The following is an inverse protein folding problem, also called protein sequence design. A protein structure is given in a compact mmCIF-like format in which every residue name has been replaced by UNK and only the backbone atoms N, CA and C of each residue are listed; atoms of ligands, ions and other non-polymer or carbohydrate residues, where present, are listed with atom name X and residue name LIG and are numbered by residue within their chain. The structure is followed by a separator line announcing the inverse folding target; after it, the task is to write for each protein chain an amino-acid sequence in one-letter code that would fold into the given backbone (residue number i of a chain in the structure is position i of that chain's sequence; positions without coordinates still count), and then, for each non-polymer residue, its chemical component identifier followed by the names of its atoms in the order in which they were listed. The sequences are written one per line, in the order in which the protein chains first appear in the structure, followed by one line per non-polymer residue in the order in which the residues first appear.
data_IF_312236760975
#
_entry.id   IF_312236760975
#
_cell.length_a   1.000
_cell.length_b   1.000
_cell.length_c   1.000
_cell.angle_alpha   90.00
_cell.angle_beta   90.00
_cell.angle_gamma   90.00
#
_symmetry.space_group_name_H-M   'P 1'
#
loop_
_entity.id
_entity.type
_entity.pdbx_description
1 polymer ?
#
# COMPACT_ATOMS: atom_id res chain seq x y z
N UNK A 1 -28.74 -17.46 -12.06
CA UNK A 1 -28.63 -16.21 -10.75
C UNK A 1 -28.06 -16.28 -10.10
N UNK A 2 -26.28 -15.96 -10.64
CA UNK A 2 -25.54 -16.09 -9.79
C UNK A 2 -25.80 -14.46 -8.00
N UNK A 3 -26.15 -15.10 -7.41
CA UNK A 3 -26.27 -14.56 -5.97
C UNK A 3 -24.99 -13.57 -5.74
N UNK A 4 -24.73 -12.27 -5.11
CA UNK A 4 -24.09 -11.74 -4.39
C UNK A 4 -23.30 -12.20 -3.44
N UNK A 5 -22.79 -13.44 -3.83
CA UNK A 5 -21.89 -14.37 -2.47
C UNK A 5 -20.67 -13.55 -2.10
N UNK A 6 -20.64 -13.27 -1.08
CA UNK A 6 -19.54 -12.37 -0.40
C UNK A 6 -18.69 -13.33 0.28
N UNK A 7 -18.35 -14.82 -0.33
CA UNK A 7 -17.50 -15.90 -0.07
C UNK A 7 -16.20 -16.62 -0.60
N UNK A 8 -16.45 -16.19 -1.91
CA UNK A 8 -15.39 -17.09 -3.02
C UNK A 8 -14.86 -16.03 -4.09
N UNK A 9 -13.23 -16.44 -3.94
CA UNK A 9 -12.65 -15.65 -4.60
C UNK A 9 -12.76 -16.31 -5.69
N UNK A 10 -13.98 -15.94 -7.10
CA UNK A 10 -13.90 -16.05 -8.28
C UNK A 10 -12.75 -15.56 -9.01
N UNK A 11 -11.99 -14.85 -9.22
CA UNK A 11 -11.25 -13.65 -10.20
C UNK A 11 -9.59 -14.04 -10.05
N UNK A 12 -9.31 -14.11 -10.85
CA UNK A 12 -7.72 -14.32 -11.16
C UNK A 12 -7.17 -13.00 -10.75
N UNK A 13 -5.96 -12.71 -9.84
CA UNK A 13 -5.36 -11.59 -9.48
C UNK A 13 -5.24 -10.45 -10.58
N UNK A 14 -4.80 -11.86 -11.61
CA UNK A 14 -4.08 -10.81 -13.31
C UNK A 14 -4.93 -9.86 -13.56
N UNK A 15 -6.37 -10.33 -13.71
CA UNK A 15 -7.75 -10.15 -14.31
C UNK A 15 -8.12 -9.02 -13.20
N UNK A 16 -8.21 -8.52 -12.38
CA UNK A 16 -8.22 -7.73 -11.32
C UNK A 16 -7.18 -6.59 -11.86
N UNK A 17 -5.71 -6.77 -11.83
CA UNK A 17 -4.74 -6.06 -11.86
C UNK A 17 -4.86 -5.34 -13.58
N UNK A 18 -5.52 -6.30 -14.33
CA UNK A 18 -5.31 -5.84 -16.11
C UNK A 18 -6.88 -4.48 -15.56
N UNK A 19 -8.16 -4.78 -15.03
CA UNK A 19 -9.13 -3.80 -15.06
C UNK A 19 -8.38 -2.77 -14.57
N UNK A 20 -7.75 -2.91 -13.34
CA UNK A 20 -7.15 -1.45 -12.71
C UNK A 20 -6.89 -0.56 -13.61
N UNK A 21 -5.86 -1.76 -14.07
CA UNK A 21 -5.08 -1.02 -15.25
C UNK A 21 -5.22 0.13 -16.49
N UNK A 22 -6.80 -0.56 -16.54
CA UNK A 22 -7.73 0.00 -17.96
C UNK A 22 -8.20 0.92 -17.12
N UNK A 23 -8.37 1.69 -15.60
CA UNK A 23 -8.68 2.60 -15.23
C UNK A 23 -7.71 3.90 -15.22
N UNK A 24 -6.60 3.20 -15.20
CA UNK A 24 -5.49 4.12 -15.04
C UNK A 24 -4.95 4.63 -16.64
N UNK A 25 -4.92 3.77 -17.59
CA UNK A 25 -4.71 4.59 -18.49
C UNK A 25 -5.47 5.80 -18.77
N UNK A 26 -6.55 6.33 -19.15
CA UNK A 26 -6.49 7.60 -19.17
C UNK A 26 -5.44 8.73 -18.88
N UNK A 27 -4.95 7.92 -17.57
CA UNK A 27 -4.23 8.71 -17.43
C UNK A 27 -2.68 8.90 -17.04
N UNK A 28 -2.17 8.11 -18.46
CA UNK A 28 -0.60 7.44 -18.51
C UNK A 28 0.42 8.46 -18.60
N UNK A 29 -0.06 9.38 -18.77
CA UNK A 29 1.05 10.99 -18.78
C UNK A 29 1.20 11.20 -17.75
N UNK A 30 0.11 11.38 -16.88
CA UNK A 30 0.49 11.77 -15.66
C UNK A 30 1.47 10.91 -14.84
N UNK A 31 1.07 9.29 -14.69
CA UNK A 31 1.94 8.33 -14.48
C UNK A 31 3.16 8.36 -14.77
N UNK A 32 3.54 8.43 -16.20
CA UNK A 32 4.46 8.84 -16.90
C UNK A 32 5.74 9.65 -16.45
N UNK A 33 4.84 10.34 -15.81
CA UNK A 33 5.59 11.49 -14.88
C UNK A 33 6.09 11.57 -13.74
N UNK A 34 4.73 10.89 -12.76
CA UNK A 34 5.47 10.50 -11.89
C UNK A 34 6.36 9.52 -11.65
N UNK A 35 6.48 8.49 -12.57
CA UNK A 35 7.49 7.53 -12.82
C UNK A 35 9.05 8.25 -12.55
N UNK A 36 8.88 9.41 -13.49
CA UNK A 36 9.97 10.33 -14.14
C UNK A 36 10.53 10.61 -12.90
N UNK A 37 9.77 11.44 -11.84
CA UNK A 37 9.95 12.07 -10.19
C UNK A 37 10.59 11.21 -9.83
N UNK A 38 10.07 10.14 -9.81
CA UNK A 38 10.59 8.77 -8.87
C UNK A 38 12.00 8.98 -9.28
N UNK A 39 12.35 8.26 -10.55
CA UNK A 39 13.73 8.33 -10.46
C UNK A 39 14.50 9.54 -10.23
N UNK A 40 14.31 10.86 -10.58
CA UNK A 40 14.55 12.03 -9.78
C UNK A 40 14.98 12.28 -8.73
N UNK A 41 13.46 12.06 -7.96
CA UNK A 41 14.18 12.08 -6.43
C UNK A 41 14.39 10.99 -5.75
N UNK A 42 14.56 9.82 -6.85
CA UNK A 42 15.80 8.38 -5.65
C UNK A 42 17.14 8.95 -6.31
N UNK A 43 17.74 9.70 -7.05
CA UNK A 43 18.97 9.97 -7.52
C UNK A 43 19.35 11.07 -6.34
N UNK A 44 18.76 12.23 -6.48
CA UNK A 44 18.55 12.87 -5.12
C UNK A 44 19.24 12.68 -3.99
N UNK A 45 18.35 11.40 -3.37
CA UNK A 45 17.91 10.96 -2.23
C UNK A 45 18.94 9.87 -2.10
N UNK A 46 20.24 9.38 -3.18
CA UNK A 46 21.25 9.36 -3.25
C UNK A 46 22.97 9.72 -2.36
N UNK A 47 22.53 11.56 -3.24
CA UNK A 47 23.86 12.10 -2.88
C UNK A 47 24.15 12.76 -1.70
N UNK A 48 23.41 12.83 -0.66
CA UNK A 48 23.50 13.17 0.45
C UNK A 48 24.84 12.18 1.40
N UNK A 49 25.07 10.65 0.85
CA UNK A 49 25.49 10.13 1.87
C UNK A 49 26.94 10.53 1.09
N UNK A 50 26.95 10.60 -0.39
CA UNK A 50 28.12 11.07 -1.28
C UNK A 50 28.71 11.93 -0.98
N UNK A 51 27.91 12.66 -0.77
CA UNK A 51 28.69 14.57 -0.18
C UNK A 51 29.15 14.20 0.79
N UNK A 52 28.78 13.78 1.91
CA UNK A 52 28.95 13.50 3.41
C UNK A 52 30.09 12.89 3.19
N UNK A 53 30.31 11.52 2.54
CA UNK A 53 31.68 10.90 2.55
C UNK A 53 32.98 11.74 1.90
N UNK A 54 32.21 12.32 0.92
CA UNK A 54 33.23 13.17 0.57
C UNK A 54 33.97 14.34 1.33
N UNK A 55 33.28 14.55 1.94
CA UNK A 55 33.72 15.76 2.95
C UNK A 55 34.44 15.38 4.09
N UNK A 56 34.04 14.20 4.61
CA UNK A 56 34.90 12.85 5.46
C UNK A 56 36.21 13.02 4.72
N UNK A 57 36.49 12.85 3.60
CA UNK A 57 37.77 12.33 2.89
C UNK A 57 38.99 13.91 2.42
N UNK A 58 37.63 15.26 2.36
CA UNK A 58 38.18 16.21 2.41
C UNK A 58 38.86 16.46 3.92
N UNK A 59 38.08 16.53 4.83
CA UNK A 59 38.63 16.54 6.26
C UNK A 59 39.79 15.73 6.32
N UNK A 60 40.22 15.24 6.24
CA UNK A 60 40.89 14.06 6.56
C UNK A 60 42.20 13.85 5.75
N UNK A 61 42.39 15.15 5.10
CA UNK A 61 43.44 15.25 3.64
C UNK A 61 44.59 15.80 4.69
N UNK A 62 45.29 15.52 4.81
CA UNK A 62 46.60 16.21 5.58
C UNK A 62 47.37 17.15 4.34
N UNK A 63 47.20 17.07 3.03
CA UNK A 63 48.01 17.51 2.19
C UNK A 63 47.84 18.70 1.45
N UNK A 64 46.14 18.91 1.57
CA UNK A 64 45.30 20.41 1.39
C UNK A 64 45.45 21.34 1.98
N UNK A 65 45.70 22.65 1.33
CA UNK A 65 45.92 23.94 1.97
C UNK A 65 44.47 24.21 3.15
N UNK A 66 44.36 24.90 4.12
CA UNK A 66 43.37 25.06 5.14
C UNK A 66 42.34 26.22 4.25
N UNK A 67 42.73 27.08 3.59
CA UNK A 67 41.82 27.53 3.21
C UNK A 67 40.88 26.79 1.90
N UNK A 68 41.71 26.00 0.74
CA UNK A 68 40.76 25.48 -0.26
C UNK A 68 40.12 24.33 0.56
N UNK A 69 40.49 23.71 1.64
CA UNK A 69 39.76 22.80 2.62
C UNK A 69 38.57 23.39 3.01
N UNK A 70 38.84 24.43 3.62
CA UNK A 70 37.46 25.33 4.39
C UNK A 70 36.46 25.45 3.23
N UNK A 71 36.67 25.70 2.17
CA UNK A 71 35.62 26.08 0.84
C UNK A 71 35.42 24.50 0.21
N UNK A 72 35.77 24.02 0.42
CA UNK A 72 35.03 23.00 -0.16
C UNK A 72 34.34 22.17 0.99
N UNK A 73 34.70 22.49 2.36
CA UNK A 73 33.54 21.62 2.86
C UNK A 73 32.55 22.71 2.77
N UNK A 74 32.44 23.35 2.67
CA UNK A 74 31.13 24.89 2.70
C UNK A 74 30.54 24.45 1.09
N UNK A 75 31.22 24.35 -0.10
CA UNK A 75 30.39 23.90 -0.84
C UNK A 75 29.84 22.59 -0.79
N UNK A 76 30.25 21.45 -0.15
CA UNK A 76 29.73 20.51 -0.13
C UNK A 76 28.70 20.35 1.03
N UNK A 77 28.61 21.72 2.05
CA UNK A 77 27.27 21.66 2.54
C UNK A 77 26.37 22.41 1.98
N UNK A 78 27.10 23.51 1.30
CA UNK A 78 25.73 24.06 0.26
C UNK A 78 25.39 22.96 -0.61
N UNK A 79 26.30 21.95 -1.22
CA UNK A 79 25.06 20.78 -2.14
C UNK A 79 24.66 20.15 -1.25
N UNK A 80 24.81 19.54 -0.04
CA UNK A 80 24.21 18.84 0.57
C UNK A 80 22.96 19.52 1.13
N UNK A 81 22.49 20.76 1.55
CA UNK A 81 21.44 21.70 1.65
C UNK A 81 20.55 21.99 0.19
N UNK A 82 21.22 21.91 -0.25
CA UNK A 82 20.53 21.87 -1.95
C UNK A 82 19.73 20.53 -2.14
N UNK A 83 20.42 19.65 -2.25
CA UNK A 83 19.84 17.89 -2.58
C UNK A 83 18.82 17.67 -1.79
N UNK A 84 19.50 18.31 -0.25
CA UNK A 84 17.92 17.82 0.80
C UNK A 84 16.66 19.02 0.01
N UNK A 85 16.97 20.12 -0.08
CA UNK A 85 15.83 21.13 -0.46
C UNK A 85 14.94 20.42 -1.46
N UNK A 86 15.90 19.85 -2.77
CA UNK A 86 15.18 19.44 -3.95
C UNK A 86 14.79 18.16 -3.91
N UNK A 87 15.67 17.39 -2.97
CA UNK A 87 14.83 15.89 -2.58
C UNK A 87 13.33 16.12 -2.31
N UNK A 88 12.65 16.89 -0.96
CA UNK A 88 11.89 16.66 -0.61
C UNK A 88 11.23 17.78 -1.14
N UNK A 89 11.70 18.72 -2.05
CA UNK A 89 10.43 19.44 -3.20
C UNK A 89 9.84 18.19 -4.52
N UNK A 90 10.65 17.68 -4.46
CA UNK A 90 10.51 16.37 -5.53
C UNK A 90 9.56 15.58 -4.91
N UNK A 91 10.32 15.27 -3.50
CA UNK A 91 9.25 13.73 -3.11
C UNK A 91 7.80 14.80 -2.85
N UNK A 92 7.52 15.52 -2.30
CA UNK A 92 5.90 16.77 -1.99
C UNK A 92 5.78 16.47 -3.60
N UNK A 93 6.44 17.13 -4.71
CA UNK A 93 5.46 17.11 -5.96
C UNK A 93 4.84 16.23 -6.24
N UNK A 94 5.74 14.74 -6.45
CA UNK A 94 5.64 13.43 -6.84
C UNK A 94 4.03 13.08 -6.10
N UNK A 95 4.08 12.78 -4.47
CA UNK A 95 3.33 12.51 -3.91
C UNK A 95 2.19 13.17 -3.97
N UNK A 96 1.74 15.05 -4.31
CA UNK A 96 1.09 15.40 -4.76
C UNK A 96 0.51 15.59 -6.22
N UNK A 97 1.11 15.12 -6.98
CA UNK A 97 0.80 14.52 -8.23
C UNK A 97 0.20 13.00 -8.19
N UNK A 98 0.87 12.25 -7.07
CA UNK A 98 -0.07 10.92 -6.96
C UNK A 98 -1.63 10.83 -6.79
N UNK A 99 -1.85 11.60 -5.65
CA UNK A 99 -2.93 11.78 -4.66
C UNK A 99 -4.09 12.42 -5.96
N UNK A 100 -3.25 13.44 -6.69
CA UNK A 100 -4.50 14.12 -7.71
C UNK A 100 -5.05 13.15 -8.66
N UNK A 101 -4.06 12.14 -8.97
CA UNK A 101 -4.28 11.18 -10.17
C UNK A 101 -5.16 10.15 -9.76
N UNK A 102 -4.64 9.93 -8.26
CA UNK A 102 -5.38 8.35 -8.14
C UNK A 102 -6.87 8.89 -7.72
N UNK A 103 -6.98 10.29 -7.32
CA UNK A 103 -8.07 10.70 -6.72
C UNK A 103 -9.06 10.73 -8.08
N UNK A 104 -8.19 11.47 -9.37
CA UNK A 104 -9.20 11.30 -10.49
C UNK A 104 -9.57 10.05 -11.04
N UNK A 105 -8.86 8.73 -10.79
CA UNK A 105 -9.04 7.99 -11.29
C UNK A 105 -10.39 7.07 -10.42
N UNK A 106 -10.08 7.08 -9.21
CA UNK A 106 -11.90 6.81 -7.83
C UNK A 106 -12.60 7.36 -8.60
N UNK A 107 -12.44 9.26 -9.05
CA UNK A 107 -13.47 9.42 -9.37
C UNK A 107 -14.46 9.19 -10.49
N UNK A 108 -13.68 8.46 -11.48
CA UNK A 108 -14.24 7.77 -12.60
C UNK A 108 -14.74 6.32 -12.42
N UNK A 109 -14.20 5.61 -11.77
CA UNK A 109 -14.90 4.93 -11.32
C UNK A 109 -16.07 4.43 -10.36
N UNK A 110 -15.65 5.31 -9.16
CA UNK A 110 -17.27 5.96 -8.46
C UNK A 110 -18.32 6.21 -9.27
N UNK A 111 -18.34 6.75 -10.41
CA UNK A 111 -18.74 7.58 -11.44
C UNK A 111 -19.99 6.62 -12.32
N UNK A 112 -18.68 5.35 -12.76
CA UNK A 112 -18.66 4.24 -13.28
C UNK A 112 -20.07 3.37 -12.68
N UNK A 113 -19.75 2.73 -11.65
CA UNK A 113 -20.12 2.13 -10.54
C UNK A 113 -21.78 2.43 -10.03
N UNK A 114 -21.93 4.34 -10.02
CA UNK A 114 -22.83 4.59 -9.53
C UNK A 114 -24.24 4.81 -10.68
N UNK A 115 -23.40 5.01 -12.14
CA UNK A 115 -24.37 4.64 -13.25
C UNK A 115 -25.15 3.27 -13.88
N UNK A 116 -24.19 2.62 -13.38
CA UNK A 116 -24.05 1.50 -13.65
C UNK A 116 -25.56 1.10 -12.62
N UNK A 117 -25.47 1.34 -11.60
CA UNK A 117 -26.51 0.72 -10.00
C UNK A 117 -27.70 1.85 -10.75
N UNK A 118 -27.70 2.66 -11.12
CA UNK A 118 -29.43 3.55 -12.08
C UNK A 118 -29.71 3.33 -13.14
N UNK A 119 -28.76 2.04 -13.86
CA UNK A 119 -29.32 1.72 -14.83
C UNK A 119 -29.76 -0.14 -14.67
N UNK A 120 -29.79 -0.40 -13.91
CA UNK A 120 -30.03 -1.65 -12.84
C UNK A 120 -31.24 -1.66 -12.94
N UNK A 121 -32.60 -2.75 -13.25
CA UNK A 121 -33.70 -2.87 -12.61
C UNK A 121 -33.99 -2.94 -11.31
N UNK A 122 -35.42 -2.41 -11.34
CA UNK A 122 -35.88 -2.22 -9.80
C UNK A 122 -35.67 -3.36 -8.91
N UNK A 123 -36.16 -4.67 -9.34
CA UNK A 123 -36.09 -6.33 -9.35
C UNK A 123 -34.76 -6.48 -8.48
N UNK A 124 -33.70 -5.68 -9.43
CA UNK A 124 -32.21 -6.31 -9.41
C UNK A 124 -31.80 -5.25 -8.18
N UNK A 125 -32.43 -4.34 -7.86
CA UNK A 125 -32.09 -3.21 -6.84
C UNK A 125 -32.19 -4.08 -5.67
N UNK A 126 -33.76 -4.49 -5.39
CA UNK A 126 -34.40 -5.04 -4.36
C UNK A 126 -33.93 -6.30 -3.93
N UNK A 127 -33.28 -6.86 -4.50
CA UNK A 127 -33.04 -8.16 -3.80
C UNK A 127 -31.32 -7.72 -3.34
N UNK A 128 -30.85 -6.68 -3.19
CA UNK A 128 -29.49 -6.54 -2.92
C UNK A 128 -29.54 -5.21 -1.50
N UNK A 129 -29.11 -5.46 0.06
CA UNK A 129 -29.85 -4.29 0.94
C UNK A 129 -28.93 -2.94 0.16
N UNK A 130 -29.78 -1.51 0.13
CA UNK A 130 -29.23 -0.91 -0.13
C UNK A 130 -28.29 0.08 0.43
N UNK A 131 -27.58 -0.29 1.84
CA UNK A 131 -26.29 -0.11 2.36
C UNK A 131 -25.30 -1.08 2.13
N UNK A 132 -25.41 -1.91 1.24
CA UNK A 132 -24.41 -2.99 0.58
C UNK A 132 -24.20 -1.95 -0.78
N UNK A 133 -25.04 -1.67 -1.57
CA UNK A 133 -24.74 -0.67 -2.80
C UNK A 133 -24.20 0.49 -2.42
N UNK A 134 -24.16 1.17 -1.03
CA UNK A 134 -23.62 2.51 -0.75
C UNK A 134 -21.97 2.07 -0.50
N UNK A 135 -22.44 0.63 0.16
CA UNK A 135 -20.20 0.55 0.39
C UNK A 135 -20.00 0.23 -0.61
N UNK A 136 -20.25 -0.26 -1.82
CA UNK A 136 -19.62 -0.41 -3.22
C UNK A 136 -19.33 0.76 -3.58
N UNK A 137 -20.30 1.99 -3.71
CA UNK A 137 -19.67 3.18 -3.92
C UNK A 137 -18.59 3.94 -3.40
N UNK A 138 -18.87 3.83 -1.75
CA UNK A 138 -17.95 4.62 -1.10
C UNK A 138 -16.60 3.89 -0.45
N UNK A 139 -17.15 3.05 0.32
CA UNK A 139 -15.61 2.15 0.74
C UNK A 139 -15.11 1.13 0.46
N UNK A 140 -15.56 0.63 -0.57
CA UNK A 140 -14.94 -0.27 -1.59
C UNK A 140 -14.09 0.80 -2.77
N UNK A 141 -14.67 1.66 -3.23
CA UNK A 141 -13.77 2.39 -3.88
C UNK A 141 -12.74 3.47 -3.28
N UNK A 142 -12.43 3.89 -2.42
CA UNK A 142 -11.90 4.51 -1.44
C UNK A 142 -10.57 3.63 -0.99
N UNK A 143 -11.36 2.11 -0.78
CA UNK A 143 -9.78 1.03 -0.50
C UNK A 143 -9.15 0.71 -1.82
N UNK A 144 -9.82 0.85 -3.28
CA UNK A 144 -9.29 1.04 -4.55
C UNK A 144 -8.77 2.21 -4.72
N UNK A 145 -8.79 3.36 -4.19
CA UNK A 145 -8.02 4.76 -3.88
C UNK A 145 -6.67 4.42 -3.34
N UNK A 146 -6.65 4.09 -2.42
CA UNK A 146 -5.70 3.73 -1.33
C UNK A 146 -5.01 2.87 -1.78
N UNK A 147 -5.04 1.80 -2.92
CA UNK A 147 -4.01 0.93 -3.74
C UNK A 147 -3.42 1.85 -4.73
N UNK A 148 -4.02 2.54 -5.37
CA UNK A 148 -3.32 3.37 -6.46
C UNK A 148 -2.64 4.90 -6.39
N UNK A 149 -3.07 5.20 -4.72
CA UNK A 149 -2.24 6.64 -4.41
C UNK A 149 -1.16 6.23 -3.31
N UNK A 150 -1.19 5.34 -2.57
CA UNK A 150 0.19 4.42 -1.75
C UNK A 150 0.42 3.24 -1.90
N UNK A 151 -0.30 2.05 -2.22
CA UNK A 151 0.47 1.23 -2.60
C UNK A 151 0.74 0.75 -4.10
N UNK A 152 0.52 0.68 -5.02
CA UNK A 152 0.95 0.47 -6.20
C UNK A 152 2.59 1.49 -5.74
N UNK A 153 2.26 2.67 -5.94
CA UNK A 153 3.67 3.46 -5.88
C UNK A 153 4.90 3.62 -4.89
N UNK A 154 4.07 2.99 -3.52
CA UNK A 154 5.34 2.33 -2.51
C UNK A 154 6.24 1.56 -3.01
N UNK A 155 5.64 0.27 -3.79
CA UNK A 155 5.90 -1.04 -4.40
C UNK A 155 7.51 -0.40 -5.41
N UNK A 156 6.43 0.72 -6.14
CA UNK A 156 7.47 0.58 -7.26
C UNK A 156 8.56 1.47 -6.95
N UNK A 157 8.20 2.38 -6.17
CA UNK A 157 9.04 3.53 -5.73
C UNK A 157 10.79 2.31 -4.83
N UNK A 158 9.82 1.45 -4.10
CA UNK A 158 10.91 0.96 -3.22
C UNK A 158 11.73 -0.06 -3.96
N UNK A 159 10.83 -0.97 -4.85
CA UNK A 159 11.98 -1.39 -5.87
C UNK A 159 12.59 -1.05 -6.51
N UNK A 160 12.52 -0.10 -7.03
CA UNK A 160 13.43 1.02 -7.76
C UNK A 160 14.78 1.42 -6.87
N UNK A 161 14.00 1.78 -6.00
CA UNK A 161 15.40 2.77 -4.84
C UNK A 161 16.35 1.33 -4.81
N UNK A 162 15.41 0.28 -4.30
CA UNK A 162 16.59 -1.26 -4.15
C UNK A 162 17.62 -1.35 -4.89
N UNK A 163 16.89 -1.00 -6.47
CA UNK A 163 17.88 -1.39 -7.38
C UNK A 163 18.74 -0.05 -7.54
N UNK A 164 18.69 1.31 -7.41
CA UNK A 164 19.17 2.48 -7.31
C UNK A 164 20.48 1.96 -6.03
N UNK A 165 20.13 1.97 -5.02
CA UNK A 165 21.45 1.47 -4.17
C UNK A 165 22.11 0.36 -4.57
N UNK A 166 21.73 -0.80 -5.04
CA UNK A 166 22.64 -1.93 -5.54
C UNK A 166 23.62 -1.62 -6.27
N UNK A 167 23.09 -0.80 -7.42
CA UNK A 167 23.82 0.18 -8.87
C UNK A 167 24.86 0.54 -7.76
N UNK A 168 24.67 1.55 -7.10
CA UNK A 168 25.39 2.44 -6.47
C UNK A 168 26.52 1.52 -5.93
N UNK A 169 26.21 0.66 -4.93
CA UNK A 169 26.86 -0.14 -3.78
C UNK A 169 28.08 -1.03 -5.02
N UNK A 170 27.47 -1.59 -6.01
CA UNK A 170 28.52 -2.23 -6.82
C UNK A 170 28.96 -1.34 -7.48
N UNK A 171 29.20 -0.12 -8.09
CA UNK A 171 29.83 0.63 -8.60
C UNK A 171 31.06 1.49 -7.86
N UNK A 172 30.42 1.42 -6.53
CA UNK A 172 31.67 2.23 -5.41
C UNK A 172 32.54 0.82 -5.05
N UNK A 173 32.09 -0.45 -4.52
CA UNK A 173 33.17 -1.32 -4.53
C UNK A 173 31.79 -3.05 -4.52
N UNK A 174 32.50 -3.40 -5.50
CA UNK A 174 31.82 -4.93 -5.82
C UNK A 174 32.04 -6.03 -4.87
N UNK A 175 33.95 -5.84 -4.30
CA UNK A 175 33.69 -6.57 -3.45
C UNK A 175 33.12 -6.85 -1.92
N UNK A 176 32.78 -5.84 -1.54
CA UNK A 176 32.10 -5.42 -0.29
C UNK A 176 30.81 -5.95 -0.62
N UNK A 177 30.05 -5.62 -1.64
CA UNK A 177 28.72 -5.44 -2.13
C UNK A 177 28.63 -7.05 -2.12
N UNK A 178 29.48 -7.96 -2.48
CA UNK A 178 29.29 -9.42 -2.00
C UNK A 178 28.76 -9.85 -1.10
N UNK A 179 29.67 -9.43 -0.01
CA UNK A 179 29.49 -10.16 1.02
C UNK A 179 27.99 -9.37 1.69
N UNK A 180 27.60 -7.85 1.49
CA UNK A 180 26.14 -7.59 1.44
C UNK A 180 25.24 -8.64 0.98
N UNK A 181 25.25 -8.89 0.05
CA UNK A 181 24.31 -9.81 -0.64
C UNK A 181 23.68 -10.62 -0.02
N UNK A 182 24.49 -11.75 0.90
CA UNK A 182 24.64 -12.80 1.91
C UNK A 182 23.63 -12.69 2.80
N UNK A 183 23.52 -11.43 3.06
CA UNK A 183 22.18 -10.74 4.16
C UNK A 183 21.18 -10.91 3.43
N UNK A 184 20.62 -10.53 2.07
CA UNK A 184 19.52 -10.36 1.88
C UNK A 184 18.63 -11.90 1.74
N UNK A 185 19.17 -12.99 1.33
CA UNK A 185 18.18 -13.82 1.89
C UNK A 185 18.00 -14.30 2.95
N UNK A 186 18.59 -14.23 3.59
CA UNK A 186 18.02 -13.80 5.13
C UNK A 186 17.47 -13.17 5.85
N UNK A 187 17.09 -11.78 5.29
CA UNK A 187 16.47 -10.90 5.22
C UNK A 187 14.85 -10.94 4.91
N UNK A 188 14.75 -11.75 3.34
CA UNK A 188 13.86 -12.45 2.40
C UNK A 188 13.18 -13.49 3.35
N UNK A 189 13.96 -13.92 3.85
CA UNK A 189 13.60 -15.36 4.46
C UNK A 189 12.89 -15.08 6.00
N UNK A 190 13.47 -13.87 6.82
CA UNK A 190 12.73 -13.29 7.86
C UNK A 190 11.23 -12.65 7.24
N UNK A 191 11.40 -11.77 6.11
CA UNK A 191 10.36 -11.01 5.45
C UNK A 191 9.00 -11.88 5.41
N UNK A 192 9.24 -13.34 4.83
CA UNK A 192 8.48 -14.63 4.33
C UNK A 192 7.97 -14.99 5.99
N UNK A 193 8.39 -15.10 6.57
CA UNK A 193 8.22 -15.36 8.00
C UNK A 193 7.20 -14.51 8.46
N UNK A 194 7.37 -13.33 8.57
CA UNK A 194 6.82 -11.82 9.14
C UNK A 194 5.58 -12.07 7.97
N UNK A 195 5.46 -12.96 7.45
CA UNK A 195 3.99 -12.45 6.23
C UNK A 195 3.36 -13.99 6.94
N UNK A 196 3.80 -14.58 7.15
CA UNK A 196 3.11 -15.83 7.46
C UNK A 196 2.04 -15.94 8.71
N UNK A 197 3.33 -15.06 9.84
CA UNK A 197 2.96 -14.84 10.91
C UNK A 197 1.85 -13.91 11.25
N UNK A 198 2.13 -12.97 10.31
CA UNK A 198 1.20 -11.41 10.60
C UNK A 198 -0.40 -11.88 9.58
N UNK A 199 -0.55 -12.94 8.67
CA UNK A 199 -1.79 -13.44 8.57
C UNK A 199 -2.32 -14.13 9.32
N UNK A 200 -1.91 -15.14 10.11
CA UNK A 200 -2.53 -15.71 11.05
C UNK A 200 -3.37 -15.14 12.56
N UNK A 201 -2.25 -13.88 12.48
CA UNK A 201 -2.67 -13.10 13.74
C UNK A 201 -4.19 -11.82 13.33
N UNK A 202 -3.65 -11.51 11.92
CA UNK A 202 -5.23 -10.46 11.79
C UNK A 202 -5.46 -11.70 11.53
N UNK A 203 -5.88 -12.53 11.17
CA UNK A 203 -7.08 -13.57 11.20
C UNK A 203 -8.14 -13.85 12.03
N UNK A 204 -6.81 -13.93 13.28
CA UNK A 204 -7.49 -14.30 14.96
C UNK A 204 -8.01 -12.73 15.16
N UNK A 205 -7.68 -11.83 14.93
CA UNK A 205 -8.10 -10.52 15.28
C UNK A 205 -9.67 -10.26 14.86
N UNK A 206 -9.79 -10.59 13.51
CA UNK A 206 -10.84 -10.81 12.65
C UNK A 206 -11.66 -11.41 13.35
N UNK A 207 -11.65 -12.52 13.70
CA UNK A 207 -12.59 -13.42 14.06
C UNK A 207 -12.73 -13.10 15.49
N UNK A 208 -11.72 -12.76 16.68
CA UNK A 208 -12.58 -12.30 17.16
C UNK A 208 -13.08 -10.73 17.56
N UNK A 209 -12.91 -9.87 16.94
CA UNK A 209 -13.90 -8.84 16.21
C UNK A 209 -15.32 -9.05 15.53
N UNK A 210 -15.36 -10.13 15.33
CA UNK A 210 -16.51 -10.09 14.44
C UNK A 210 -17.61 -10.90 15.79
N UNK A 211 -16.53 -12.04 16.40
CA UNK A 211 -17.58 -12.48 17.63
C UNK A 211 -18.14 -11.14 18.68
N UNK A 212 -17.14 -10.02 18.75
CA UNK A 212 -17.64 -9.01 19.93
C UNK A 212 -18.90 -8.51 18.74
N UNK A 213 -18.55 -8.15 17.60
CA UNK A 213 -19.98 -7.49 17.16
C UNK A 213 -21.25 -8.55 16.84
N UNK A 214 -20.64 -9.32 16.90
CA UNK A 214 -22.27 -10.55 16.82
C UNK A 214 -23.00 -10.36 18.40
N UNK A 215 -21.87 -10.24 19.34
CA UNK A 215 -22.37 -10.16 20.64
C UNK A 215 -22.73 -9.17 21.18
N UNK A 216 -22.66 -7.64 20.64
CA UNK A 216 -23.57 -6.27 20.58
C UNK A 216 -24.47 -6.73 19.95
N UNK A 217 -24.54 -6.59 19.24
CA UNK A 217 -25.78 -6.86 18.13
C UNK A 217 -26.94 -7.78 18.36
N UNK A 218 -26.23 -9.12 18.76
CA UNK A 218 -27.51 -9.79 19.56
C UNK A 218 -27.86 -8.92 21.29
N UNK A 219 -27.01 -8.43 22.09
CA UNK A 219 -27.18 -7.97 23.40
C UNK A 219 -28.09 -6.86 23.27
N UNK A 220 -27.51 -5.63 22.61
CA UNK A 220 -28.39 -4.60 22.53
C UNK A 220 -29.82 -4.99 21.39
N UNK A 221 -29.78 -5.46 20.78
CA UNK A 221 -31.54 -5.71 20.20
C UNK A 221 -31.88 -6.69 21.68
N UNK A 222 -31.39 -7.37 22.08
CA UNK A 222 -32.34 -8.04 23.45
C UNK A 222 -31.97 -7.32 24.32
N UNK A 223 -32.27 -6.59 24.56
CA UNK A 223 -31.42 -5.73 25.64
C UNK A 223 -32.86 -5.39 26.78
N UNK A 224 -33.95 -5.45 26.23
CA UNK A 224 -35.21 -5.76 27.21
C UNK A 224 -35.56 -6.64 27.84
N UNK A 225 -35.34 -7.49 26.86
CA UNK A 225 -35.43 -9.31 27.28
C UNK A 225 -34.28 -9.44 28.58
N UNK A 226 -32.70 -9.05 28.42
CA UNK A 226 -31.96 -8.97 29.61
C UNK A 226 -32.25 -8.31 30.74
N UNK A 227 -32.92 -7.38 30.82
CA UNK A 227 -33.57 -6.84 31.82
C UNK A 227 -34.50 -6.99 32.75
N UNK A 228 -35.67 -7.68 31.64
CA UNK A 228 -36.44 -7.81 32.54
C UNK A 228 -36.43 -9.79 33.38
N UNK A 229 -35.16 -10.19 33.04
CA UNK A 229 -35.00 -11.65 33.13
C UNK A 229 -33.94 -11.10 34.43
N UNK A 230 -33.38 -9.46 34.50
CA UNK A 230 -32.27 -9.87 35.49
C UNK A 230 -30.85 -10.51 35.02
N UNK A 231 -30.43 -10.76 33.62
CA UNK A 231 -29.55 -11.03 33.48
C UNK A 231 -28.33 -10.07 33.19
N UNK A 232 -28.24 -8.81 33.69
CA UNK A 232 -27.40 -8.15 33.11
C UNK A 232 -26.17 -8.69 33.30
N UNK A 233 -25.15 -9.05 34.92
CA UNK A 233 -24.49 -9.15 35.37
C UNK A 233 -23.55 -10.48 34.64
N UNK A 234 -24.77 -11.57 33.98
CA UNK A 234 -24.10 -12.73 33.17
C UNK A 234 -23.60 -11.98 31.83
N UNK A 235 -24.81 -11.25 31.30
CA UNK A 235 -24.21 -10.64 29.94
C UNK A 235 -23.04 -10.17 30.17
N UNK A 236 -22.31 -8.88 31.29
CA UNK A 236 -21.68 -8.09 31.35
C UNK A 236 -19.92 -8.84 31.30
N UNK A 237 -20.69 -10.67 32.44
CA UNK A 237 -19.25 -11.62 32.16
C UNK A 237 -19.06 -12.02 31.00
N UNK A 238 -19.79 -12.39 30.11
CA UNK A 238 -19.63 -12.88 28.74
C UNK A 238 -18.95 -11.79 27.70
N UNK A 239 -19.24 -10.69 27.66
CA UNK A 239 -18.86 -9.15 27.07
C UNK A 239 -17.13 -8.94 27.44
N UNK A 240 -17.22 -9.16 29.29
CA UNK A 240 -15.73 -9.33 29.46
C UNK A 240 -14.75 -10.46 28.34
N UNK A 241 -15.36 -11.52 28.60
CA UNK A 241 -14.36 -12.58 28.24
C UNK A 241 -14.57 -12.10 26.95
N UNK A 242 -15.29 -12.00 25.74
CA UNK A 242 -14.96 -11.53 24.17
C UNK A 242 -14.38 -10.31 24.02
N UNK A 243 -14.56 -9.60 25.00
CA UNK A 243 -13.55 -8.27 25.08
C UNK A 243 -11.73 -8.70 25.42
N UNK A 244 -11.33 -9.73 26.42
CA UNK A 244 -10.35 -10.11 26.71
C UNK A 244 -9.74 -11.49 25.80
N UNK A 245 -10.37 -11.85 24.70
CA UNK A 245 -10.23 -12.70 23.67
C UNK A 245 -9.78 -11.82 22.71
N UNK A 246 -10.67 -10.56 22.25
CA UNK A 246 -9.96 -10.17 21.17
C UNK A 246 -8.84 -8.83 21.38
N UNK A 247 -8.59 -8.10 22.91
CA UNK A 247 -7.63 -7.80 23.57
C UNK A 247 -6.07 -9.09 23.45
N UNK A 248 -6.48 -10.26 23.60
CA UNK A 248 -5.31 -11.01 23.19
C UNK A 248 -4.94 -11.54 21.65
N UNK A 249 -5.71 -11.34 21.26
CA UNK A 249 -5.74 -11.67 19.64
C UNK A 249 -4.92 -10.17 19.47
N UNK A 250 -5.52 -8.95 20.07
CA UNK A 250 -4.45 -7.85 19.30
C UNK A 250 -2.74 -8.10 20.14
N UNK A 251 -2.76 -8.56 20.86
CA UNK A 251 -1.33 -8.50 21.69
C UNK A 251 -0.43 -9.40 20.58
N UNK A 252 -1.31 -10.63 20.75
CA UNK A 252 -0.28 -11.50 19.39
C UNK A 252 0.19 -11.34 18.35
N UNK A 253 -1.27 -9.75 17.91
CA UNK A 253 -0.67 -9.01 16.29
C UNK A 253 0.92 -8.54 16.85
N UNK A 254 0.66 -7.46 17.79
CA UNK A 254 1.57 -6.44 18.20
C UNK A 254 2.77 -6.87 18.60
N UNK A 255 3.12 -8.32 19.26
CA UNK A 255 3.86 -9.20 19.23
C UNK A 255 4.87 -9.20 17.77
N UNK A 256 3.92 -10.16 16.79
CA UNK A 256 4.69 -10.81 15.80
C UNK A 256 5.30 -9.17 15.08
N UNK A 257 4.78 -8.16 15.05
CA UNK A 257 4.96 -6.62 14.32
C UNK A 257 6.50 -6.57 15.15
N UNK A 258 6.42 -6.35 16.60
CA UNK A 258 7.47 -6.33 17.54
C UNK A 258 8.36 -6.81 17.55
N UNK A 259 8.26 -8.31 17.13
CA UNK A 259 9.57 -8.78 16.42
C UNK A 259 10.14 -9.03 15.24
N UNK A 260 9.62 -8.22 14.47
CA UNK A 260 9.59 -8.38 13.05
C UNK A 260 10.91 -6.93 12.63
N UNK A 261 10.16 -5.78 13.16
CA UNK A 261 10.76 -4.49 13.22
C UNK A 261 12.84 -4.72 13.85
N UNK A 262 12.40 -4.84 15.18
CA UNK A 262 14.06 -5.43 15.89
C UNK A 262 14.46 -6.41 15.10
N UNK A 263 14.53 -7.68 14.82
CA UNK A 263 14.87 -8.26 13.89
C UNK A 263 15.41 -7.94 12.31
N UNK A 264 14.12 -7.26 11.28
CA UNK A 264 14.92 -6.40 10.11
C UNK A 264 16.46 -5.49 10.53
N UNK A 265 15.71 -4.54 12.15
CA UNK A 265 17.36 -3.75 12.47
C UNK A 265 18.58 -4.40 12.91
N UNK A 266 18.13 -5.70 13.37
CA UNK A 266 19.55 -6.60 13.60
C UNK A 266 20.18 -6.97 12.91
N UNK A 267 19.39 -7.50 12.06
CA UNK A 267 19.96 -7.50 10.82
C UNK A 267 20.88 -6.60 9.89
N UNK A 268 20.06 -5.62 9.74
CA UNK A 268 20.41 -4.64 9.18
C UNK A 268 22.21 -3.90 9.51
N UNK A 269 22.51 -4.35 10.93
CA UNK A 269 23.23 -4.07 11.87
C UNK A 269 24.38 -5.00 11.70
N UNK A 270 24.10 -6.32 11.46
CA UNK A 270 25.03 -7.25 10.97
C UNK A 270 26.03 -7.09 9.49
N UNK A 271 24.79 -6.56 8.61
CA UNK A 271 25.23 -5.92 7.55
C UNK A 271 26.41 -4.86 7.61
N UNK A 272 26.01 -3.90 8.04
CA UNK A 272 26.77 -3.04 8.78
C UNK A 272 27.66 -3.29 9.11
N UNK A 273 27.98 -3.79 10.44
CA UNK A 273 29.41 -4.78 10.47
C UNK A 273 30.04 -5.44 9.98
N UNK A 274 29.89 -6.36 8.72
CA UNK A 274 30.19 -6.59 7.87
C UNK A 274 30.87 -5.90 6.45
N UNK A 275 30.04 -4.80 6.33
CA UNK A 275 30.67 -3.46 5.66
C UNK A 275 31.94 -2.70 6.41
N UNK A 276 31.66 -2.31 7.72
CA UNK A 276 32.73 -1.87 9.16
C UNK A 276 34.25 -2.57 8.92
N UNK A 277 33.89 -4.14 9.07
CA UNK A 277 34.98 -4.90 8.77
C UNK A 277 35.51 -5.16 8.08
N UNK A 278 35.30 -5.66 6.39
CA UNK A 278 35.30 -5.47 5.05
C UNK A 278 36.17 -4.24 4.52
N UNK A 279 35.37 -3.08 4.96
CA UNK A 279 35.82 -1.66 4.59
C UNK A 279 37.13 -1.32 5.36
N UNK A 280 36.96 -1.69 6.12
CA UNK A 280 38.61 -1.20 6.91
C UNK A 280 39.77 -2.23 6.58
N UNK A 281 39.77 -3.51 6.03
CA UNK A 281 40.94 -3.75 5.37
C UNK A 281 40.90 -3.58 4.19
N UNK A 282 39.91 -2.87 3.44
CA UNK A 282 40.20 -2.26 1.84
C UNK A 282 40.64 -0.93 1.98
N UNK A 283 40.26 -0.28 3.52
CA UNK A 283 40.98 1.15 3.39
C UNK A 283 42.42 1.18 3.98
N UNK A 284 42.72 -0.10 4.46
CA UNK A 284 43.59 0.08 4.91
C UNK A 284 44.60 -0.47 3.86
N UNK A 285 44.27 -1.10 2.85
CA UNK A 285 44.99 -1.37 1.70
C UNK A 285 44.70 -0.16 0.48
N UNK A 286 44.72 0.66 0.96
CA UNK A 286 44.80 1.86 0.32
C UNK A 286 43.51 1.72 -0.82
N UNK A 287 42.60 1.14 -1.06
CA UNK A 287 41.38 0.77 -2.34
C UNK A 287 40.24 1.81 -1.96
N UNK A 288 40.33 1.91 -0.86
CA UNK A 288 38.70 2.55 -0.42
C UNK A 288 39.08 3.92 0.53
N UNK A 289 38.33 4.79 0.57
CA UNK A 289 39.05 6.13 1.08
C UNK A 289 37.85 5.90 2.40
N UNK A 290 37.76 6.75 3.33
CA UNK A 290 37.09 6.78 4.83
C UNK A 290 35.66 7.45 4.46
N UNK A 291 35.46 7.71 3.92
CA UNK A 291 34.63 9.03 3.29
C UNK A 291 33.68 7.89 2.42
N UNK A 292 34.20 7.23 1.58
CA UNK A 292 33.62 6.05 0.62
C UNK A 292 32.98 4.71 1.55
N UNK A 293 33.57 4.44 2.63
CA UNK A 293 33.39 3.44 3.73
C UNK A 293 31.99 4.05 4.39
N UNK A 294 32.38 5.35 4.15
CA UNK A 294 30.88 6.11 5.24
C UNK A 294 29.57 6.08 4.32
N UNK A 295 30.10 6.17 3.38
CA UNK A 295 29.01 6.11 2.12
C UNK A 295 28.21 4.99 2.28
N UNK A 296 28.73 3.90 2.19
CA UNK A 296 29.27 2.15 1.87
C UNK A 296 27.85 2.52 3.29
N UNK A 297 28.52 2.53 4.31
CA UNK A 297 27.53 2.32 5.66
C UNK A 297 26.21 3.02 5.91
N UNK A 298 25.93 4.08 4.99
CA UNK A 298 24.65 4.75 5.05
C UNK A 298 24.15 3.82 3.94
N UNK A 299 24.30 3.37 2.90
CA UNK A 299 23.47 2.83 1.98
C UNK A 299 23.36 1.04 2.22
N UNK A 300 23.86 0.32 2.50
CA UNK A 300 23.79 -0.29 3.78
C UNK A 300 22.83 -0.32 4.42
N UNK A 301 23.09 0.56 5.62
CA UNK A 301 21.68 1.15 6.35
C UNK A 301 20.29 1.30 5.44
N UNK A 302 19.92 1.91 4.93
CA UNK A 302 19.01 2.96 3.89
C UNK A 302 18.65 2.05 3.51
N UNK A 303 18.98 0.50 2.98
CA UNK A 303 18.55 -0.93 2.05
C UNK A 303 17.96 -1.78 2.60
N UNK A 304 17.84 -1.43 4.12
CA UNK A 304 16.31 -2.73 4.98
C UNK A 304 15.45 -1.89 5.12
N UNK A 305 15.32 -0.89 5.00
CA UNK A 305 13.74 -0.13 5.49
C UNK A 305 12.77 -0.16 4.12
N UNK A 306 12.94 -0.18 2.67
CA UNK A 306 12.20 -0.63 1.42
C UNK A 306 11.53 -1.61 1.81
N UNK A 307 12.48 -2.56 2.42
CA UNK A 307 12.13 -4.35 2.56
C UNK A 307 10.73 -4.83 3.50
N UNK A 308 11.13 -3.80 4.48
CA UNK A 308 10.33 -3.71 5.93
C UNK A 308 9.04 -2.91 5.31
N UNK A 309 8.82 -2.41 4.59
CA UNK A 309 7.62 -1.30 3.70
C UNK A 309 6.65 -2.21 2.60
N UNK A 310 7.73 -2.80 1.67
CA UNK A 310 7.45 -3.73 0.79
C UNK A 310 6.47 -5.08 1.53
N UNK A 311 6.98 -5.50 2.61
CA UNK A 311 6.23 -6.14 3.32
C UNK A 311 5.35 -6.19 3.93
N UNK A 312 4.74 -4.84 4.61
CA UNK A 312 3.88 -4.80 5.02
C UNK A 312 2.70 -4.01 3.76
N UNK A 313 3.43 -3.54 3.14
CA UNK A 313 2.13 -3.13 2.30
C UNK A 313 1.24 -4.61 1.34
N UNK A 314 2.01 -5.55 1.69
CA UNK A 314 0.87 -6.39 0.86
C UNK A 314 -0.03 -6.68 1.35
N UNK A 315 -0.68 -6.20 2.85
CA UNK A 315 -2.00 -6.78 3.62
C UNK A 315 -3.21 -5.29 2.81
N UNK A 316 -2.12 -4.31 2.93
CA UNK A 316 -3.21 -3.65 1.69
C UNK A 316 -3.66 -4.04 0.51
N UNK A 317 -2.89 -4.52 -0.10
CA UNK A 317 -2.87 -4.66 -1.17
C UNK A 317 -4.12 -6.07 -2.00
N UNK A 318 -3.64 -6.75 -0.93
CA UNK A 318 -5.06 -7.46 -0.85
C UNK A 318 -6.56 -7.29 -0.63
N UNK A 319 -6.34 -6.16 0.46
CA UNK A 319 -7.75 -5.61 0.67
C UNK A 319 -8.11 -4.75 -0.80
N UNK A 320 -7.62 -4.34 -1.38
CA UNK A 320 -7.80 -3.52 -2.59
C UNK A 320 -8.49 -4.32 -3.55
N UNK A 321 -7.67 -5.44 -3.78
CA UNK A 321 -8.08 -6.45 -4.59
C UNK A 321 -9.55 -7.06 -4.25
N UNK A 322 -9.62 -7.55 -3.35
CA UNK A 322 -10.89 -7.94 -2.30
C UNK A 322 -12.43 -6.67 -2.68
N UNK A 323 -11.79 -5.39 -2.22
CA UNK A 323 -12.59 -4.66 -2.99
C UNK A 323 -13.02 -4.29 -3.99
N UNK A 324 -11.72 -4.66 -5.31
CA UNK A 324 -11.95 -4.60 -6.53
C UNK A 324 -13.09 -5.30 -7.19
N UNK A 325 -12.84 -6.92 -6.36
CA UNK A 325 -14.23 -8.03 -6.61
C UNK A 325 -15.22 -7.26 -7.05
N UNK A 326 -15.42 -6.94 -5.33
CA UNK A 326 -16.76 -6.53 -5.16
C UNK A 326 -17.41 -5.30 -6.15
N UNK A 327 -16.47 -4.60 -6.49
CA UNK A 327 -16.93 -3.31 -7.34
C UNK A 327 -17.27 -3.90 -8.80
N UNK A 328 -16.19 -4.69 -8.99
CA UNK A 328 -16.69 -5.33 -10.63
C UNK A 328 -17.56 -6.12 -10.83
N UNK A 329 -18.22 -6.91 -9.73
CA UNK A 329 -18.99 -7.86 -9.91
C UNK A 329 -20.34 -6.93 -9.86
N UNK A 330 -20.55 -5.85 -8.96
CA UNK A 330 -21.90 -5.29 -9.64
C UNK A 330 -21.52 -4.44 -11.57
N UNK A 331 -20.36 -3.92 -12.19
CA UNK A 331 -20.33 -3.64 -12.98
C UNK A 331 -20.13 -4.36 -13.89
N UNK A 332 -20.23 -5.61 -13.59
CA UNK A 332 -20.14 -7.01 -14.25
C UNK A 332 -22.15 -7.66 -14.32
N UNK A 333 -23.21 -7.23 -13.51
CA UNK A 333 -24.12 -7.57 -13.79
C UNK A 333 -25.07 -6.91 -14.47
N UNK A 334 -25.51 -7.53 -15.54
CA UNK A 334 -26.25 -7.42 -16.65
C UNK A 334 -27.52 -6.59 -16.27
N UNK A 335 -27.62 -4.97 -16.55
CA UNK A 335 -29.06 -4.64 -16.45
C UNK A 335 -29.83 -5.65 -17.21
N UNK A 336 -31.63 -6.23 -16.22
CA UNK A 336 -32.83 -7.14 -16.92
C UNK A 336 -33.48 -6.02 -17.71
N UNK A 337 -33.46 -5.17 -17.68
CA UNK A 337 -34.31 -4.30 -18.57
C UNK A 337 -33.05 -3.11 -19.62
N UNK A 338 -33.23 -3.36 -21.13
CA UNK A 338 -32.46 -2.77 -21.72
C UNK A 338 -33.47 -2.60 -22.83
N UNK A 339 -33.13 -1.25 -23.55
CA UNK A 339 -33.18 -1.09 -24.80
C UNK A 339 -33.53 -1.76 -25.97
N UNK A 340 -34.38 -2.01 -26.52
CA UNK A 340 -34.38 -2.81 -27.99
C UNK A 340 -33.94 -2.32 -28.83
N UNK A 341 -32.94 -2.99 -29.66
CA UNK A 341 -31.72 -2.40 -30.77
C UNK A 341 -32.63 -1.35 -31.65
N UNK A 342 -33.93 -1.33 -31.77
CA UNK A 342 -34.50 -0.73 -32.89
C UNK A 342 -35.39 -0.01 -31.72
N UNK A 343 -35.20 0.38 -30.54
CA UNK A 343 -36.14 1.63 -30.27
C UNK A 343 -35.96 3.23 -30.16
N UNK A 344 -37.13 3.80 -30.87
CA UNK A 344 -37.51 4.93 -31.11
C UNK A 344 -37.63 5.63 -29.51
N UNK A 345 -36.56 7.06 -30.37
CA UNK A 345 -36.80 8.20 -29.53
C UNK A 345 -37.32 9.14 -29.86
N UNK A 346 -38.48 9.46 -29.08
CA UNK A 346 -39.74 10.18 -28.33
C UNK A 346 -39.35 11.91 -28.70
N UNK A 347 -39.49 12.27 -29.78
CA UNK A 347 -39.39 13.63 -29.69
C UNK A 347 -40.37 14.80 -28.79
N UNK A 348 -41.75 14.35 -28.98
CA UNK A 348 -42.65 14.41 -28.77
C UNK A 348 -43.83 13.47 -27.66
N UNK A 349 -44.23 13.72 -26.97
CA UNK A 349 -45.06 12.60 -26.33
C UNK A 349 -46.44 13.48 -25.43
N UNK A 350 -47.60 12.64 -26.01
CA UNK A 350 -49.23 13.70 -26.12
C UNK A 350 -49.51 13.13 -24.48
N UNK A 351 -48.82 12.19 -23.68
CA UNK A 351 -49.32 11.68 -22.80
C UNK A 351 -50.53 10.76 -22.62
N UNK A 352 -50.79 10.32 -23.94
CA UNK A 352 -52.08 8.87 -24.29
C UNK A 352 -51.51 8.15 -24.11
N UNK A 353 -51.97 6.44 -22.85
CA UNK A 353 -51.56 5.91 -23.34
C UNK A 353 -52.92 4.87 -23.03
N UNK A 354 -52.46 3.85 -24.19
CA UNK A 354 -53.59 2.46 -23.95
C UNK A 354 -52.74 1.38 -23.64
N UNK A 355 -53.62 0.17 -22.59
CA UNK A 355 -53.18 -0.93 -22.25
C UNK A 355 -54.46 -1.76 -23.30
N UNK A 356 -53.77 -2.90 -24.31
CA UNK A 356 -54.54 -3.65 -24.80
C UNK A 356 -54.18 -5.07 -24.45
N UNK A 357 -54.57 -6.06 -24.04
CA UNK A 357 -54.53 -7.29 -24.01
C UNK A 357 -52.93 -7.59 -23.03
N UNK A 358 -52.89 -6.98 -22.38
CA UNK A 358 -51.33 -6.41 -21.69
C UNK A 358 -51.77 -7.39 -20.05
N UNK A 359 -51.18 -8.75 -19.66
CA UNK A 359 -50.95 -9.62 -18.82
C UNK A 359 -49.57 -9.41 -18.33
N UNK A 360 -49.39 -9.32 -17.30
CA UNK A 360 -48.26 -8.83 -16.15
C UNK A 360 -48.38 -10.22 -15.04
N UNK A 361 -47.34 -10.44 -14.77
CA UNK A 361 -46.94 -11.37 -13.29
C UNK A 361 -45.50 -11.44 -12.78
N UNK A 362 -45.98 -11.17 -11.61
CA UNK A 362 -44.51 -11.14 -11.00
C UNK A 362 -43.68 -12.76 -10.52
N UNK A 363 -42.55 -13.14 -10.90
CA UNK A 363 -41.74 -14.35 -10.71
C UNK A 363 -41.37 -14.55 -9.17
#
# INVERSE_FOLDING_TARGET
MKDFKDNTRERSDKEVISRLFKYALPYKKDFLLIIGLMFVGIAIQLLPALLIGYTIDIVSSDTMERSRQTFLILLMGGAFLVAMFLGNFTNFYQNYMLQKVGQKTVVTLRNDVFNHIENLAIGQINQVPVGKLVTRVTNDTNTISEMYTTVAVSLVRNILYLIAILIVLFVLNYKITLYVIIVIPIVLFAAYLFRKFSRASYRRVRASLSEVNAFLSENLSGMKITQIFNQQEKKRREFKKNSQKLRNSYLQEILVFGIFRPTIYALSMVGTLIVLYIGYKEVMATALTAGLLFSYFYYVRDFFEPIQELAEQFNVMQSAFAASEKVFDVLDTKPEITDAPDAIELETFSGAIEFKDVWFYYI
#
